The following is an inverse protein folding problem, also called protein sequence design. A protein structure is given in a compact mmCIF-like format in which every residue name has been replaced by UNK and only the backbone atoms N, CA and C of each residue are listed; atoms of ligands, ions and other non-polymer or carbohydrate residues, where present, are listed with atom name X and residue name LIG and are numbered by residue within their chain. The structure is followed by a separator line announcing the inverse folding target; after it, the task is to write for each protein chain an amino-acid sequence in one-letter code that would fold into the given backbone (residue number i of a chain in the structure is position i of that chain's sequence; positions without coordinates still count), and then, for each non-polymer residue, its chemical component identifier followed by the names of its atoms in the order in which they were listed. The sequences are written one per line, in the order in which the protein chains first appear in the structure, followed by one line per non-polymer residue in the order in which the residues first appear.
data_IF_811140417400
#
_entry.id   IF_811140417400
#
_cell.length_a   1.000
_cell.length_b   1.000
_cell.length_c   1.000
_cell.angle_alpha   90.00
_cell.angle_beta   90.00
_cell.angle_gamma   90.00
#
_symmetry.space_group_name_H-M   'P 1'
#
loop_
_entity.id
_entity.type
_entity.pdbx_description
1 polymer ?
#
# COMPACT_ATOMS: atom_id res chain seq x y z
N UNK A 1 -62.56 24.39 22.92
CA UNK A 1 -62.98 24.04 21.47
C UNK A 1 -61.52 24.85 20.90
N UNK A 2 -60.36 24.42 19.79
CA UNK A 2 -60.35 22.66 19.90
C UNK A 2 -58.71 22.12 19.62
N UNK A 3 -58.31 21.18 19.32
CA UNK A 3 -57.21 20.50 20.17
C UNK A 3 -55.98 20.63 18.94
N UNK A 4 -55.19 21.19 19.55
CA UNK A 4 -53.64 21.19 18.63
C UNK A 4 -53.08 19.95 18.43
N UNK A 5 -53.54 18.66 18.54
CA UNK A 5 -52.95 17.45 18.96
C UNK A 5 -53.21 16.36 17.68
N UNK A 6 -53.17 16.53 16.23
CA UNK A 6 -52.92 15.81 15.01
C UNK A 6 -52.30 16.00 14.00
N UNK A 7 -51.38 16.48 13.83
CA UNK A 7 -50.93 16.78 12.62
C UNK A 7 -49.26 16.70 12.54
N UNK A 8 -49.00 15.43 12.94
CA UNK A 8 -47.40 14.93 13.01
C UNK A 8 -47.42 13.39 12.72
N UNK A 9 -48.44 12.37 11.60
CA UNK A 9 -48.19 11.22 11.65
C UNK A 9 -48.10 10.91 9.44
N UNK A 10 -47.21 11.43 9.37
CA UNK A 10 -47.12 10.57 8.02
C UNK A 10 -45.36 10.91 7.11
N UNK A 11 -44.18 10.52 7.80
CA UNK A 11 -42.87 10.17 7.42
C UNK A 11 -42.21 9.23 7.43
N UNK A 12 -41.86 8.02 6.16
CA UNK A 12 -41.81 6.97 6.89
C UNK A 12 -40.01 7.12 7.54
N UNK A 13 -40.01 6.61 8.50
CA UNK A 13 -38.30 6.47 9.01
C UNK A 13 -37.54 5.29 8.09
N UNK A 14 -36.77 5.62 7.39
CA UNK A 14 -36.03 4.80 6.50
C UNK A 14 -34.99 4.44 7.60
N UNK A 15 -35.24 3.34 8.58
CA UNK A 15 -34.57 2.78 9.51
C UNK A 15 -33.50 2.37 8.71
N UNK A 16 -32.01 3.15 8.37
CA UNK A 16 -30.85 2.85 7.61
C UNK A 16 -30.28 1.74 8.62
N UNK A 17 -30.37 0.42 8.03
CA UNK A 17 -29.70 -1.29 8.96
C UNK A 17 -27.99 -0.49 8.09
N UNK A 18 -26.99 -0.31 9.40
CA UNK A 18 -25.89 -0.28 9.44
C UNK A 18 -25.01 -2.00 9.25
N UNK A 19 -25.39 -2.40 7.99
CA UNK A 19 -24.51 -3.75 8.14
C UNK A 19 -23.02 -3.62 8.46
N UNK A 20 -22.67 -3.85 9.50
CA UNK A 20 -21.09 -4.05 9.88
C UNK A 20 -21.10 -5.33 8.61
N UNK A 21 -20.09 -4.75 7.80
CA UNK A 21 -19.21 -5.65 7.06
C UNK A 21 -18.31 -6.29 7.73
N UNK A 22 -18.29 -7.02 8.49
CA UNK A 22 -16.52 -8.18 8.98
C UNK A 22 -16.84 -8.89 7.76
N UNK A 23 -16.35 -8.59 7.12
CA UNK A 23 -15.49 -9.62 6.37
C UNK A 23 -15.10 -10.96 6.70
N UNK A 24 -15.62 -11.64 7.36
CA UNK A 24 -15.14 -13.36 7.82
C UNK A 24 -15.09 -13.67 6.36
N UNK A 25 -13.64 -14.05 5.58
CA UNK A 25 -12.84 -14.38 4.52
C UNK A 25 -13.05 -15.75 5.03
N UNK A 26 -13.64 -16.08 3.88
CA UNK A 26 -14.12 -17.83 4.28
C UNK A 26 -12.86 -18.92 4.04
N UNK A 27 -12.40 -19.67 4.20
CA UNK A 27 -11.24 -20.82 4.22
C UNK A 27 -10.73 -20.98 2.85
N UNK A 28 -12.04 -21.16 1.96
CA UNK A 28 -12.06 -21.55 0.61
C UNK A 28 -11.34 -20.31 -0.15
N UNK A 29 -11.37 -18.98 0.06
CA UNK A 29 -11.28 -17.85 -0.70
C UNK A 29 -9.25 -17.85 -0.09
N UNK A 30 -9.28 -18.17 1.18
CA UNK A 30 -7.72 -17.90 1.58
C UNK A 30 -7.20 -19.06 0.98
N UNK A 31 -7.38 -20.48 0.47
CA UNK A 31 -6.65 -21.33 -0.09
C UNK A 31 -6.69 -20.99 -1.81
N UNK A 32 -7.73 -20.72 -2.55
CA UNK A 32 -7.39 -20.08 -4.04
C UNK A 32 -6.53 -18.92 -3.97
N UNK A 33 -6.27 -17.96 -2.85
CA UNK A 33 -4.96 -16.94 -2.94
C UNK A 33 -3.89 -17.26 -2.69
N UNK A 34 -3.68 -18.47 -1.56
CA UNK A 34 -2.37 -19.31 -1.61
C UNK A 34 -1.72 -19.90 -3.05
N UNK A 35 -2.84 -20.79 -3.79
CA UNK A 35 -2.59 -21.10 -4.79
C UNK A 35 -1.86 -20.13 -6.12
N UNK A 36 -2.98 -18.98 -6.11
CA UNK A 36 -2.32 -17.98 -7.33
C UNK A 36 -0.95 -17.48 -6.52
N UNK A 37 -0.69 -17.13 -5.45
CA UNK A 37 0.57 -17.00 -4.78
C UNK A 37 1.67 -18.36 -5.31
N UNK A 38 1.49 -19.32 -5.22
CA UNK A 38 2.33 -20.54 -5.82
C UNK A 38 2.46 -20.89 -6.93
N UNK A 39 1.86 -19.91 -7.84
CA UNK A 39 1.92 -20.24 -9.81
C UNK A 39 2.51 -18.89 -9.70
N UNK A 40 3.25 -18.10 -9.18
CA UNK A 40 3.98 -16.63 -9.81
C UNK A 40 5.20 -16.96 -9.53
N UNK A 41 5.93 -18.25 -8.53
CA UNK A 41 7.32 -18.87 -8.71
C UNK A 41 8.30 -19.57 -9.12
N UNK A 42 7.59 -19.68 -10.42
CA UNK A 42 8.28 -20.40 -11.88
C UNK A 42 9.95 -19.83 -12.10
N UNK A 43 10.60 -19.49 -11.21
CA UNK A 43 11.61 -18.64 -12.04
C UNK A 43 12.86 -19.51 -11.21
N UNK A 44 13.95 -19.85 -11.99
CA UNK A 44 14.97 -20.86 -11.50
C UNK A 44 16.44 -19.86 -11.02
N UNK A 45 16.21 -18.71 -10.04
CA UNK A 45 17.21 -18.39 -9.13
C UNK A 45 16.65 -18.27 -7.74
N UNK A 46 15.47 -19.45 -7.46
CA UNK A 46 14.89 -19.25 -5.87
C UNK A 46 15.74 -19.75 -4.86
N UNK A 47 17.35 -19.75 -4.57
CA UNK A 47 18.50 -20.34 -3.68
C UNK A 47 18.21 -18.90 -2.67
N UNK A 48 18.92 -17.79 -3.38
CA UNK A 48 19.04 -16.68 -2.73
C UNK A 48 17.99 -16.13 -1.74
N UNK A 49 16.88 -16.19 -2.71
CA UNK A 49 15.01 -15.08 -1.94
C UNK A 49 14.85 -16.19 -0.75
N UNK A 50 14.78 -17.39 -1.46
CA UNK A 50 14.41 -18.47 -0.21
C UNK A 50 14.95 -18.55 1.24
N UNK A 51 16.21 -18.23 1.25
CA UNK A 51 17.27 -18.24 2.15
C UNK A 51 17.22 -16.70 3.46
N UNK A 52 16.90 -15.74 2.11
CA UNK A 52 16.59 -14.68 3.10
C UNK A 52 15.06 -14.17 3.40
N UNK A 53 13.97 -15.16 2.94
CA UNK A 53 12.67 -14.64 3.55
C UNK A 53 12.56 -15.51 5.06
N UNK A 54 13.67 -16.94 4.45
CA UNK A 54 13.53 -17.43 6.17
C UNK A 54 14.04 -17.15 7.31
N UNK A 55 15.25 -16.34 6.85
CA UNK A 55 15.83 -15.21 7.79
C UNK A 55 14.77 -14.39 7.95
N UNK A 56 13.93 -13.57 7.61
CA UNK A 56 12.96 -12.64 7.76
C UNK A 56 11.82 -13.48 8.86
N UNK A 57 11.35 -14.35 8.66
CA UNK A 57 10.88 -15.04 9.27
C UNK A 57 11.03 -15.71 10.95
N UNK A 58 12.17 -16.21 10.65
CA UNK A 58 12.84 -16.51 11.81
C UNK A 58 13.02 -15.39 12.49
N UNK A 59 13.79 -14.29 12.07
CA UNK A 59 13.28 -12.70 12.95
C UNK A 59 12.05 -12.48 13.65
N UNK A 60 10.90 -12.31 12.78
CA UNK A 60 9.63 -12.16 12.88
C UNK A 60 9.27 -13.15 14.18
N UNK A 61 9.57 -14.22 14.34
CA UNK A 61 9.28 -15.63 15.29
C UNK A 61 10.10 -15.39 16.66
N UNK A 62 11.28 -14.37 16.58
CA UNK A 62 12.20 -14.12 17.69
C UNK A 62 11.55 -12.95 18.22
N UNK A 63 10.98 -11.98 17.33
CA UNK A 63 10.52 -11.01 17.95
C UNK A 63 9.03 -11.05 18.72
N UNK A 64 8.59 -12.11 18.16
CA UNK A 64 7.09 -12.52 18.71
C UNK A 64 7.86 -13.20 19.76
N UNK A 65 7.96 -13.98 20.17
CA UNK A 65 8.59 -14.96 21.55
C UNK A 65 9.26 -13.75 22.55
N UNK A 66 10.21 -12.66 22.13
CA UNK A 66 10.58 -11.75 22.98
C UNK A 66 9.79 -10.97 23.53
N UNK A 67 9.07 -10.86 25.14
CA UNK A 67 8.35 -9.93 25.79
C UNK A 67 9.08 -8.81 26.28
N UNK A 68 8.24 -8.05 26.18
CA UNK A 68 8.28 -6.40 26.72
C UNK A 68 8.04 -6.81 28.53
N UNK A 69 9.03 -5.33 28.98
CA UNK A 69 8.55 -5.02 30.31
C UNK A 69 7.06 -5.04 30.51
N UNK A 70 6.09 -4.31 29.41
CA UNK A 70 4.90 -4.33 29.53
C UNK A 70 4.11 -5.30 29.54
N UNK A 71 4.47 -6.79 29.17
CA UNK A 71 3.96 -7.56 28.61
C UNK A 71 3.48 -8.17 27.72
N UNK A 72 3.75 -7.39 26.42
CA UNK A 72 3.36 -7.22 25.59
C UNK A 72 4.66 -7.97 24.01
N UNK A 73 4.40 -8.71 23.53
CA UNK A 73 5.79 -9.44 22.71
C UNK A 73 6.34 -7.55 21.78
N UNK A 74 7.21 -7.86 21.05
CA UNK A 74 8.23 -7.07 20.46
C UNK A 74 7.48 -6.98 18.94
N UNK A 75 6.72 -7.84 18.85
CA UNK A 75 5.72 -7.72 17.51
C UNK A 75 4.69 -6.37 17.42
N UNK A 76 4.63 -6.00 19.20
CA UNK A 76 3.75 -5.17 19.02
C UNK A 76 4.28 -4.00 18.89
N UNK A 77 3.65 -3.50 17.96
CA UNK A 77 4.19 -2.06 17.32
C UNK A 77 2.97 -0.90 16.90
N UNK A 78 4.14 -0.19 17.29
CA UNK A 78 3.00 1.63 16.91
C UNK A 78 3.27 1.77 15.74
N UNK A 79 2.28 2.63 15.54
CA UNK A 79 2.21 3.20 14.06
C UNK A 79 1.91 4.47 13.70
N UNK A 80 2.98 5.45 13.30
CA UNK A 80 2.40 7.19 13.54
C UNK A 80 2.47 7.01 11.74
N UNK A 81 1.75 8.71 11.49
CA UNK A 81 2.47 9.35 10.31
C UNK A 81 3.52 10.76 10.62
N UNK A 82 4.06 10.85 9.76
CA UNK A 82 5.37 11.59 9.75
C UNK A 82 4.93 13.10 9.88
N UNK A 83 3.16 13.54 9.27
CA UNK A 83 3.27 14.85 9.03
C UNK A 83 2.11 14.65 10.77
N UNK A 84 2.12 14.14 11.84
CA UNK A 84 1.70 13.96 13.13
C UNK A 84 0.24 14.44 13.06
N UNK A 85 -0.84 14.46 12.04
CA UNK A 85 -1.78 15.25 12.03
C UNK A 85 -2.86 14.39 12.78
N UNK A 86 -2.60 13.02 13.28
CA UNK A 86 -3.25 11.90 14.13
C UNK A 86 -2.92 12.55 15.63
N UNK A 87 -4.16 12.46 16.40
CA UNK A 87 -4.04 12.97 18.02
C UNK A 87 -3.59 11.66 18.71
N UNK A 88 -2.84 11.85 19.74
CA UNK A 88 -2.75 10.34 21.05
C UNK A 88 -3.72 9.36 20.84
N UNK A 89 -5.10 9.97 20.97
CA UNK A 89 -6.47 8.89 20.51
C UNK A 89 -6.56 8.08 19.98
N UNK A 90 -6.22 8.66 18.53
CA UNK A 90 -6.45 7.56 17.34
C UNK A 90 -4.86 7.25 17.15
N UNK A 91 -4.13 8.10 17.68
CA UNK A 91 -2.69 6.45 17.28
C UNK A 91 -2.95 5.37 18.68
N UNK A 92 -3.09 5.48 19.87
CA UNK A 92 -3.53 4.67 20.56
C UNK A 92 -4.54 3.42 20.29
N UNK A 93 -5.31 3.71 19.62
CA UNK A 93 -6.65 3.13 18.81
C UNK A 93 -6.34 2.68 17.59
N UNK A 94 -5.61 2.72 17.00
CA UNK A 94 -4.86 2.74 15.71
C UNK A 94 -4.36 1.21 15.95
N UNK A 95 -2.80 1.90 17.14
CA UNK A 95 -1.90 0.69 17.74
C UNK A 95 -3.06 -0.49 18.31
N UNK A 96 -4.15 -0.12 18.56
CA UNK A 96 -4.77 -1.79 19.49
C UNK A 96 -5.45 -2.48 18.26
N UNK A 97 -5.88 -1.32 17.27
CA UNK A 97 -6.47 -2.48 16.09
C UNK A 97 -5.02 -3.02 15.26
N UNK A 98 -4.04 -2.71 15.07
CA UNK A 98 -2.91 -3.20 14.37
C UNK A 98 -2.24 -4.33 15.15
N UNK A 99 -2.35 -3.83 16.73
CA UNK A 99 -1.75 -5.35 17.04
C UNK A 99 -2.92 -6.12 17.52
N UNK A 100 -4.02 -6.00 17.06
CA UNK A 100 -5.17 -6.61 17.74
C UNK A 100 -5.91 -6.99 19.15
N UNK A 101 -5.34 -5.84 19.79
CA UNK A 101 -5.56 -6.13 21.14
C UNK A 101 -6.84 -5.05 21.85
N UNK A 102 -7.72 -5.42 22.53
CA UNK A 102 -8.58 -4.79 23.04
C UNK A 102 -8.14 -3.49 23.76
N UNK A 103 -8.41 -2.50 23.17
CA UNK A 103 -8.49 -0.94 24.33
C UNK A 103 -9.49 -0.17 25.16
N UNK A 104 -9.21 -0.50 26.24
CA UNK A 104 -10.49 0.18 27.62
C UNK A 104 -9.96 1.68 27.94
N UNK A 105 -10.90 2.45 28.00
CA UNK A 105 -10.91 3.14 28.80
C UNK A 105 -11.67 3.46 29.91
N UNK A 106 -11.47 3.49 31.03
CA UNK A 106 -12.27 3.67 32.50
C UNK A 106 -12.13 5.06 32.97
N UNK A 107 -13.33 5.57 33.23
CA UNK A 107 -13.42 7.13 33.87
C UNK A 107 -13.74 6.99 35.29
N UNK A 108 -13.10 7.61 36.50
CA UNK A 108 -13.47 7.31 37.73
C UNK A 108 -13.73 9.18 38.28
N UNK A 109 -14.20 9.09 39.07
CA UNK A 109 -14.38 10.35 40.09
C UNK A 109 -13.48 10.30 40.97
N UNK A 110 -12.07 11.04 41.80
CA UNK A 110 -11.12 11.43 42.22
C UNK A 110 -12.20 12.38 43.75
N UNK A 111 -11.71 11.72 44.84
CA UNK A 111 -11.98 12.58 45.92
C UNK A 111 -11.39 14.58 45.98
N UNK A 112 -10.93 14.71 44.78
CA UNK A 112 -10.93 16.28 44.71
C UNK A 112 -12.06 16.45 43.07
N UNK A 113 -12.79 15.44 43.16
CA UNK A 113 -14.21 16.03 42.15
C UNK A 113 -13.48 15.77 40.28
N UNK A 114 -12.29 15.25 40.32
CA UNK A 114 -11.75 15.77 39.43
C UNK A 114 -11.90 13.97 38.63
N UNK A 115 -12.20 13.76 37.19
CA UNK A 115 -11.69 12.63 36.09
C UNK A 115 -10.45 12.44 36.45
N UNK A 116 -10.17 11.12 36.83
CA UNK A 116 -9.06 10.13 36.14
C UNK A 116 -9.72 9.10 35.22
N UNK A 117 -9.40 9.13 34.11
CA UNK A 117 -8.93 8.50 32.80
C UNK A 117 -7.96 7.70 33.13
N UNK A 118 -8.32 6.67 32.98
CA UNK A 118 -7.34 5.23 33.07
C UNK A 118 -7.49 4.62 31.35
N UNK A 119 -6.14 4.31 30.86
CA UNK A 119 -6.26 3.48 29.26
C UNK A 119 -5.59 2.27 29.87
N UNK A 120 -6.20 0.95 28.98
CA UNK A 120 -5.41 -0.29 29.64
C UNK A 120 -5.88 -1.09 27.95
N UNK A 121 -4.26 -2.03 27.27
CA UNK A 121 -4.28 -3.12 26.65
C UNK A 121 -4.44 -4.18 26.71
N UNK A 122 -5.16 -4.96 26.74
CA UNK A 122 -5.77 -6.20 26.97
C UNK A 122 -5.28 -6.50 28.57
N UNK A 123 -6.60 -5.77 29.11
CA UNK A 123 -6.35 -5.47 30.24
C UNK A 123 -5.30 -5.12 31.19
N UNK A 124 -4.17 -4.92 30.47
CA UNK A 124 -2.75 -4.30 31.31
C UNK A 124 -3.08 -2.96 31.52
N UNK A 125 -3.07 -2.08 32.39
CA UNK A 125 -2.86 -0.56 33.03
C UNK A 125 -1.90 0.13 32.45
N UNK A 126 -2.16 0.74 31.39
CA UNK A 126 -0.65 1.37 31.08
C UNK A 126 -0.94 3.09 31.21
N UNK A 127 -1.62 3.74 31.25
CA UNK A 127 -1.76 5.12 31.42
C UNK A 127 -2.87 5.74 32.62
N UNK A 128 -2.66 6.11 33.61
CA UNK A 128 -3.92 6.88 34.61
C UNK A 128 -3.70 8.92 34.12
N UNK A 129 -4.75 9.69 34.23
CA UNK A 129 -4.10 10.65 34.42
C UNK A 129 -5.42 11.31 34.76
N UNK A 130 -5.48 12.57 35.78
CA UNK A 130 -7.01 13.35 35.69
C UNK A 130 -6.99 14.65 35.12
N UNK A 131 -8.25 15.04 34.86
CA UNK A 131 -8.56 16.31 34.68
C UNK A 131 -9.88 16.83 35.18
N UNK A 132 -10.46 17.97 35.02
CA UNK A 132 -11.68 18.51 35.40
C UNK A 132 -12.79 18.15 34.11
N UNK A 133 -11.99 18.00 33.24
CA UNK A 133 -12.60 17.95 31.91
C UNK A 133 -12.64 16.37 31.38
N UNK A 134 -13.36 16.12 30.98
CA UNK A 134 -13.12 14.19 30.96
C UNK A 134 -12.72 13.91 29.27
N UNK A 135 -12.99 15.21 28.60
CA UNK A 135 -12.11 15.10 27.63
C UNK A 135 -10.62 15.20 27.34
N UNK A 136 -10.33 16.16 27.92
CA UNK A 136 -8.81 16.42 28.47
C UNK A 136 -7.96 15.38 29.42
N UNK A 137 -8.87 14.98 30.37
CA UNK A 137 -8.66 14.03 31.13
C UNK A 137 -8.15 12.51 30.30
N UNK A 138 -9.13 11.99 29.04
CA UNK A 138 -8.55 11.24 28.06
C UNK A 138 -7.56 11.41 27.63
N UNK A 139 -7.17 12.57 26.83
CA UNK A 139 -6.31 13.29 25.83
C UNK A 139 -4.59 13.06 26.91
N UNK A 140 -4.87 13.22 27.77
CA UNK A 140 -3.83 13.50 28.51
C UNK A 140 -3.30 11.71 28.94
N UNK A 141 -4.25 11.13 29.49
CA UNK A 141 -4.08 9.72 29.48
C UNK A 141 -3.64 9.00 28.47
N UNK A 142 -3.92 8.93 27.13
CA UNK A 142 -3.67 8.22 26.05
C UNK A 142 -1.83 8.87 25.96
N UNK A 143 -1.59 10.21 25.90
CA UNK A 143 -0.06 10.63 25.96
C UNK A 143 0.57 10.17 26.99
N UNK A 144 0.18 9.41 28.01
CA UNK A 144 0.99 8.65 29.40
C UNK A 144 1.12 7.35 28.37
N UNK A 145 -0.08 6.92 27.89
CA UNK A 145 0.16 5.25 27.80
C UNK A 145 0.86 5.35 25.94
N UNK A 146 1.27 6.15 25.10
CA UNK A 146 1.69 6.17 24.43
C UNK A 146 3.03 6.69 24.69
N UNK A 147 3.41 7.69 25.87
CA UNK A 147 4.88 7.71 26.80
C UNK A 147 5.26 6.51 26.60
N UNK A 148 4.57 5.40 27.67
CA UNK A 148 4.70 4.01 28.35
C UNK A 148 5.23 2.99 27.25
N UNK A 149 4.47 3.56 25.99
CA UNK A 149 4.42 2.19 25.02
C UNK A 149 5.64 2.33 23.72
N UNK A 150 6.01 3.67 23.75
CA UNK A 150 7.52 3.57 22.75
C UNK A 150 8.64 4.02 23.68
N UNK A 151 8.59 3.84 24.85
CA UNK A 151 9.44 3.05 25.56
C UNK A 151 10.14 1.91 25.58
N UNK A 152 9.03 1.27 25.03
CA UNK A 152 9.50 -0.73 25.18
C UNK A 152 9.18 -1.13 23.90
N UNK A 153 8.78 -0.68 22.93
CA UNK A 153 8.44 -1.02 21.57
C UNK A 153 9.03 -0.13 20.40
N UNK A 154 8.84 -1.08 19.58
CA UNK A 154 9.75 -0.09 17.84
C UNK A 154 8.20 0.61 17.30
N UNK A 155 8.96 1.94 17.32
CA UNK A 155 7.88 2.87 16.40
C UNK A 155 7.70 2.86 15.03
N UNK A 156 7.08 2.48 14.24
CA UNK A 156 6.95 2.68 12.61
C UNK A 156 6.18 4.34 12.25
N UNK A 157 7.06 4.69 11.78
CA UNK A 157 6.69 6.23 11.20
C UNK A 157 6.59 5.80 9.72
N UNK A 158 4.99 6.41 9.23
CA UNK A 158 5.27 6.16 7.89
C UNK A 158 5.45 8.11 7.23
N UNK A 159 6.09 8.05 5.93
CA UNK A 159 6.58 8.71 4.82
C UNK A 159 5.00 9.26 4.19
N UNK A 160 4.91 11.05 3.94
CA UNK A 160 3.88 10.86 3.06
C UNK A 160 3.78 10.40 1.51
N UNK A 161 2.91 10.19 1.46
CA UNK A 161 2.39 9.82 0.24
C UNK A 161 3.23 10.34 -1.31
N UNK A 162 3.14 12.34 -0.59
CA UNK A 162 3.46 13.04 -1.52
C UNK A 162 4.87 12.75 -1.91
N UNK A 163 5.92 12.12 -1.40
CA UNK A 163 7.49 12.13 -1.50
C UNK A 163 7.28 10.84 -2.14
N UNK A 164 6.38 10.07 -2.06
CA UNK A 164 6.80 8.48 -3.20
C UNK A 164 6.29 8.76 -4.41
N UNK A 165 5.86 9.65 -4.90
CA UNK A 165 5.24 9.97 -6.31
C UNK A 165 5.95 10.06 -7.62
N UNK A 166 7.25 10.60 -7.07
CA UNK A 166 8.21 11.46 -7.65
C UNK A 166 9.11 10.01 -8.23
N UNK A 167 8.53 8.74 -7.82
CA UNK A 167 9.39 7.51 -8.95
C UNK A 167 8.35 6.81 -9.59
N UNK A 168 9.08 7.47 -11.03
CA UNK A 168 8.16 7.03 -12.26
C UNK A 168 8.03 5.62 -12.59
N UNK A 169 7.72 4.76 -11.57
CA UNK A 169 8.39 3.39 -11.95
C UNK A 169 7.20 2.67 -13.48
N UNK A 170 6.12 3.88 -13.67
CA UNK A 170 5.61 2.34 -14.81
C UNK A 170 6.14 3.38 -16.76
N UNK A 171 6.53 3.93 -16.67
CA UNK A 171 6.92 4.37 -18.07
C UNK A 171 8.66 3.66 -18.52
N UNK A 172 9.30 3.37 -16.90
CA UNK A 172 10.70 2.85 -17.25
C UNK A 172 10.55 1.19 -17.30
N UNK A 173 9.56 0.55 -16.64
CA UNK A 173 8.74 -0.62 -16.61
C UNK A 173 8.38 -0.68 -18.37
N UNK A 174 7.24 0.20 -18.71
CA UNK A 174 7.36 -0.21 -20.32
C UNK A 174 8.45 0.39 -21.03
N UNK A 175 9.16 1.01 -20.40
CA UNK A 175 10.36 1.64 -21.89
C UNK A 175 11.48 0.26 -21.58
N UNK A 176 12.03 -0.19 -20.37
CA UNK A 176 12.29 -1.50 -20.72
C UNK A 176 11.72 -3.16 -21.43
N UNK A 177 10.37 -3.00 -21.10
CA UNK A 177 9.66 -3.70 -22.41
C UNK A 177 9.75 -3.33 -23.76
N UNK A 178 10.16 -2.17 -23.82
CA UNK A 178 10.05 -1.38 -25.54
C UNK A 178 11.79 -1.93 -26.42
N UNK A 179 12.54 -1.54 -25.20
CA UNK A 179 14.07 -2.11 -25.26
C UNK A 179 14.43 -3.64 -25.77
N UNK A 180 13.26 -4.29 -25.34
CA UNK A 180 13.07 -6.12 -25.80
C UNK A 180 12.56 -5.96 -27.14
N UNK A 181 11.85 -5.07 -27.63
CA UNK A 181 11.21 -4.71 -29.08
C UNK A 181 12.13 -4.78 -30.29
N UNK A 182 13.32 -3.99 -29.68
CA UNK A 182 14.62 -3.42 -30.78
C UNK A 182 14.61 -5.03 -31.96
N UNK A 183 14.57 -4.98 -33.32
CA UNK A 183 14.89 -5.11 -34.18
C UNK A 183 15.98 -5.75 -34.08
N UNK A 184 16.28 -7.55 -34.36
CA UNK A 184 17.83 -7.78 -34.16
C UNK A 184 18.60 -7.45 -35.19
N UNK A 185 19.79 -6.95 -35.28
CA UNK A 185 20.67 -6.81 -35.71
C UNK A 185 20.68 -8.02 -37.02
N UNK A 186 19.86 -9.23 -36.64
CA UNK A 186 20.64 -10.24 -38.13
C UNK A 186 19.59 -10.02 -38.74
N UNK A 187 18.11 -9.17 -38.66
CA UNK A 187 17.21 -9.01 -39.52
C UNK A 187 17.62 -8.03 -40.98
N UNK A 188 16.82 -8.83 -41.62
CA UNK A 188 17.19 -7.67 -43.29
C UNK A 188 16.68 -6.68 -43.25
N UNK A 189 15.46 -6.04 -42.60
CA UNK A 189 15.23 -4.85 -42.67
C UNK A 189 16.40 -4.02 -41.87
N UNK A 190 16.56 -4.44 -41.01
CA UNK A 190 17.49 -3.79 -40.00
C UNK A 190 18.96 -3.39 -40.88
N UNK A 191 19.53 -4.85 -41.53
CA UNK A 191 20.23 -4.06 -42.23
C UNK A 191 20.08 -3.39 -43.46
N UNK A 192 19.05 -3.73 -43.84
CA UNK A 192 18.65 -2.52 -45.29
C UNK A 192 18.76 -1.16 -44.69
N UNK A 193 18.37 -0.81 -43.63
CA UNK A 193 17.90 0.46 -43.15
C UNK A 193 19.39 0.91 -43.09
N UNK A 194 20.25 0.27 -42.25
CA UNK A 194 21.70 1.00 -42.20
C UNK A 194 22.49 0.66 -43.52
N UNK A 195 22.05 0.09 -44.32
CA UNK A 195 22.64 0.34 -45.86
C UNK A 195 22.25 1.74 -46.36
N UNK A 196 21.01 2.06 -46.08
CA UNK A 196 20.31 3.20 -46.41
C UNK A 196 20.29 4.77 -45.87
N UNK A 197 21.69 4.52 -44.90
CA UNK A 197 22.61 5.31 -44.17
C UNK A 197 21.70 5.63 -42.28
N UNK A 198 20.77 4.47 -41.98
CA UNK A 198 20.36 4.53 -40.68
C UNK A 198 21.63 4.58 -39.56
N UNK A 199 21.53 5.55 -38.92
CA UNK A 199 21.91 5.03 -37.22
C UNK A 199 21.32 4.72 -36.53
N UNK A 200 21.87 4.04 -35.57
CA UNK A 200 21.23 3.87 -34.05
C UNK A 200 20.73 5.33 -33.19
N UNK A 201 19.62 5.50 -33.06
CA UNK A 201 19.12 6.67 -32.71
C UNK A 201 19.23 7.95 -32.97
N UNK A 202 18.94 7.90 -35.13
CA UNK A 202 19.26 8.48 -35.80
C UNK A 202 18.45 8.59 -36.83
N UNK A 203 17.36 9.99 -37.39
CA UNK A 203 16.26 9.70 -38.19
C UNK A 203 16.96 9.48 -39.82
N UNK A 204 16.02 8.49 -40.67
CA UNK A 204 16.57 7.82 -41.37
C UNK A 204 16.41 9.13 -42.44
N UNK A 205 17.49 9.25 -43.54
CA UNK A 205 17.41 10.17 -44.61
C UNK A 205 19.22 11.18 -44.16
N UNK A 206 19.36 12.12 -45.43
CA UNK A 206 20.57 12.90 -45.74
C UNK A 206 21.14 13.63 -44.51
N UNK A 207 19.97 14.09 -43.73
CA UNK A 207 20.29 15.07 -42.90
C UNK A 207 19.30 14.37 -41.31
N UNK A 208 19.45 13.50 -41.04
CA UNK A 208 18.53 12.43 -40.45
C UNK A 208 17.30 12.85 -40.11
N UNK A 209 16.40 13.39 -41.02
CA UNK A 209 15.34 13.87 -41.14
C UNK A 209 13.99 13.09 -41.35
N UNK A 210 14.16 11.91 -41.10
CA UNK A 210 13.30 10.67 -40.96
C UNK A 210 12.75 10.51 -39.44
N UNK A 211 12.16 9.72 -39.09
CA UNK A 211 11.37 9.79 -38.07
C UNK A 211 12.51 8.81 -37.26
N UNK A 212 12.94 9.65 -35.84
CA UNK A 212 13.97 8.70 -34.79
C UNK A 212 13.59 7.63 -34.16
N UNK A 213 12.42 8.01 -33.28
CA UNK A 213 11.50 7.26 -32.78
C UNK A 213 10.48 6.30 -33.29
N UNK A 214 10.61 4.86 -33.16
CA UNK A 214 9.45 4.19 -34.07
C UNK A 214 8.08 4.07 -33.77
N UNK A 215 7.15 4.93 -35.10
CA UNK A 215 5.81 4.60 -35.46
C UNK A 215 5.09 3.73 -34.01
N UNK A 216 4.79 4.41 -32.95
CA UNK A 216 3.80 3.57 -32.24
C UNK A 216 2.23 3.63 -32.88
N UNK A 217 1.67 2.39 -32.89
CA UNK A 217 1.00 2.09 -33.23
C UNK A 217 -0.42 3.49 -32.58
N UNK A 218 -0.61 4.54 -33.02
CA UNK A 218 -1.83 5.09 -32.22
C UNK A 218 -3.39 4.11 -32.72
N UNK A 219 -3.31 3.46 -31.21
CA UNK A 219 -4.87 2.58 -31.78
C UNK A 219 -6.09 2.83 -32.17
N UNK A 220 -6.27 3.09 -33.83
CA UNK A 220 -7.75 3.18 -33.72
C UNK A 220 -7.77 2.35 -35.45
N UNK A 221 -7.32 1.37 -35.01
CA UNK A 221 -8.19 0.50 -35.91
C UNK A 221 -9.83 0.01 -36.20
N UNK A 222 -10.03 1.26 -36.82
CA UNK A 222 -11.76 0.85 -37.16
C UNK A 222 -12.37 -0.08 -37.91
N UNK A 223 -13.09 -0.89 -37.95
CA UNK A 223 -12.97 -2.10 -38.73
C UNK A 223 -13.55 -1.34 -40.01
N UNK A 224 -12.51 -2.13 -40.84
CA UNK A 224 -12.91 -3.12 -41.97
C UNK A 224 -11.36 -2.67 -43.27
N UNK A 225 -10.26 -4.15 -42.99
CA UNK A 225 -9.88 -4.51 -44.36
C UNK A 225 -8.49 -3.24 -45.16
N UNK A 226 -7.46 -3.70 -45.63
CA UNK A 226 -6.53 -4.53 -45.19
C UNK A 226 -4.90 -4.18 -45.58
N UNK A 227 -3.75 -5.21 -45.29
CA UNK A 227 -3.17 -5.65 -46.24
C UNK A 227 -2.74 -7.13 -45.46
N UNK A 228 -3.68 -8.20 -45.74
CA UNK A 228 -2.88 -9.31 -45.11
C UNK A 228 -3.27 -10.29 -44.41
N UNK A 229 -4.64 -9.80 -43.95
CA UNK A 229 -4.95 -11.50 -42.87
C UNK A 229 -4.70 -12.50 -42.76
N UNK A 230 -4.11 -13.55 -41.80
CA UNK A 230 -3.81 -14.41 -41.94
C UNK A 230 -2.52 -14.95 -40.97
N UNK A 231 -3.12 -14.92 -39.86
CA UNK A 231 -2.26 -15.33 -38.71
C UNK A 231 -2.84 -15.44 -37.37
N UNK A 232 -3.83 -16.20 -36.46
CA UNK A 232 -4.12 -16.20 -35.30
C UNK A 232 -3.55 -14.95 -34.65
N UNK A 233 -3.89 -13.90 -33.82
CA UNK A 233 -3.64 -13.09 -33.03
C UNK A 233 -1.93 -13.30 -31.84
N UNK A 234 -1.33 -13.17 -32.58
CA UNK A 234 -0.41 -12.91 -31.78
C UNK A 234 0.00 -12.10 -31.33
N UNK A 235 -1.03 -12.32 -29.54
CA UNK A 235 -1.03 -11.82 -28.47
C UNK A 235 -0.31 -10.18 -28.93
N UNK A 236 -1.00 -9.73 -29.36
CA UNK A 236 -1.10 -7.95 -29.05
C UNK A 236 -1.26 -8.23 -27.82
N UNK A 237 -0.65 -7.71 -26.95
CA UNK A 237 -0.88 -7.77 -25.19
C UNK A 237 -2.10 -7.08 -24.96
N UNK A 238 -3.45 -7.33 -24.94
CA UNK A 238 -4.49 -6.52 -24.17
C UNK A 238 -3.76 -5.79 -23.18
N UNK A 239 -4.26 -4.35 -22.84
CA UNK A 239 -3.94 -3.47 -22.14
C UNK A 239 -3.60 -4.09 -20.74
N UNK A 240 -4.68 -5.26 -20.42
CA UNK A 240 -4.67 -6.18 -19.14
C UNK A 240 -3.55 -6.90 -18.91
N UNK A 241 -3.34 -7.46 -20.61
CA UNK A 241 -2.02 -8.40 -19.71
C UNK A 241 -0.82 -7.74 -19.72
N UNK A 242 -0.84 -6.42 -20.15
CA UNK A 242 0.62 -5.59 -19.76
C UNK A 242 0.44 -5.49 -18.12
N UNK A 243 -0.89 -4.61 -17.96
CA UNK A 243 -1.16 -4.52 -16.82
C UNK A 243 -0.88 -5.80 -15.26
N UNK A 244 -1.39 -6.82 -15.80
CA UNK A 244 -1.24 -8.06 -15.33
C UNK A 244 0.42 -8.48 -15.35
N UNK A 245 0.92 -8.64 -16.05
CA UNK A 245 2.62 -8.30 -16.28
C UNK A 245 3.45 -7.95 -15.19
N UNK A 246 2.76 -6.62 -15.24
CA UNK A 246 3.66 -5.29 -14.64
C UNK A 246 2.69 -5.39 -13.20
N UNK A 247 1.80 -5.77 -12.79
CA UNK A 247 1.77 -6.40 -11.53
C UNK A 247 2.36 -7.38 -10.89
N UNK A 248 2.57 -8.48 -11.84
CA UNK A 248 3.14 -9.66 -11.51
C UNK A 248 4.30 -9.75 -11.13
N UNK A 249 5.57 -8.59 -11.74
CA UNK A 249 6.53 -8.39 -11.60
C UNK A 249 6.64 -7.37 -10.11
N UNK A 250 5.86 -6.94 -9.62
CA UNK A 250 5.64 -5.54 -8.64
C UNK A 250 5.29 -6.67 -7.42
N UNK A 251 4.95 -8.18 -7.71
CA UNK A 251 4.65 -8.78 -6.91
C UNK A 251 6.08 -9.27 -6.10
N UNK A 252 6.49 -9.72 -7.40
CA UNK A 252 7.83 -10.60 -7.19
C UNK A 252 8.63 -9.67 -6.66
N UNK A 253 9.16 -8.38 -7.18
CA UNK A 253 10.00 -7.43 -6.66
C UNK A 253 10.27 -7.21 -5.11
N UNK A 254 11.52 -7.13 -4.53
CA UNK A 254 11.51 -6.52 -3.05
C UNK A 254 11.25 -5.56 -2.70
N UNK A 255 10.93 -4.64 -3.49
CA UNK A 255 10.81 -3.22 -3.07
C UNK A 255 9.52 -2.89 -2.34
N UNK A 256 9.17 -2.16 -1.05
CA UNK A 256 7.54 -1.57 -0.88
C UNK A 256 7.05 -0.33 -1.21
N UNK A 257 8.15 0.20 -2.26
CA UNK A 257 7.35 1.01 -2.75
C UNK A 257 6.12 1.32 -3.62
N UNK A 258 5.23 2.49 -3.55
CA UNK A 258 4.31 2.16 -4.19
C UNK A 258 4.17 2.26 -5.99
N UNK A 259 3.41 1.60 -6.94
CA UNK A 259 3.62 1.23 -7.92
C UNK A 259 2.51 2.24 -8.57
N UNK A 260 3.03 3.26 -8.58
CA UNK A 260 2.41 4.62 -9.97
C UNK A 260 2.13 4.72 -10.98
N UNK A 261 0.73 4.37 -10.96
CA UNK A 261 0.31 5.13 -12.48
C UNK A 261 0.07 6.18 -13.34
N UNK A 262 0.03 6.71 -14.06
CA UNK A 262 0.14 8.21 -14.85
C UNK A 262 -1.70 8.43 -14.91
N UNK A 263 -1.29 9.91 -14.59
CA UNK A 263 -2.56 10.37 -14.46
C UNK A 263 -3.82 10.19 -15.95
N UNK A 264 -3.26 10.32 -17.03
CA UNK A 264 -3.51 10.13 -18.46
C UNK A 264 -4.86 8.88 -18.32
N UNK A 265 -4.71 8.00 -17.51
CA UNK A 265 -6.09 6.63 -17.26
C UNK A 265 -7.21 6.83 -17.77
N UNK A 266 -7.67 6.80 -18.52
CA UNK A 266 -9.43 6.48 -18.53
C UNK A 266 -9.97 5.80 -17.26
N UNK A 267 -11.18 6.00 -16.96
CA UNK A 267 -11.85 5.78 -16.16
C UNK A 267 -12.05 3.97 -16.06
N UNK A 268 -12.38 3.45 -17.42
CA UNK A 268 -12.31 2.23 -17.62
C UNK A 268 -11.08 1.20 -17.40
N UNK A 269 -10.09 1.67 -17.53
CA UNK A 269 -8.28 1.30 -17.13
C UNK A 269 -8.31 1.58 -16.15
N UNK A 270 -8.41 2.52 -15.02
CA UNK A 270 -8.48 2.12 -13.77
C UNK A 270 -9.14 1.38 -12.80
N UNK A 271 -10.36 1.05 -13.39
CA UNK A 271 -11.16 -0.15 -13.11
C UNK A 271 -10.45 -1.66 -12.93
N UNK A 272 -9.97 -1.91 -14.58
CA UNK A 272 -9.05 -2.87 -14.66
C UNK A 272 -7.73 -3.21 -13.55
N UNK A 273 -7.03 -1.78 -13.29
CA UNK A 273 -6.32 -2.28 -12.64
C UNK A 273 -6.38 -2.23 -11.04
N UNK A 274 -7.55 -2.11 -10.81
CA UNK A 274 -7.75 -1.94 -9.43
C UNK A 274 -8.56 -3.60 -9.19
N UNK A 275 -9.05 -4.19 -10.40
CA UNK A 275 -9.38 -5.55 -10.23
C UNK A 275 -8.37 -6.42 -10.26
N UNK A 276 -7.43 -6.10 -11.28
CA UNK A 276 -6.15 -6.58 -11.45
C UNK A 276 -5.35 -6.93 -9.62
N UNK A 277 -5.48 -5.75 -9.55
CA UNK A 277 -4.08 -5.72 -7.89
C UNK A 277 -4.97 -6.34 -7.05
N UNK A 278 -6.81 -6.40 -7.15
CA UNK A 278 -7.36 -6.73 -5.75
C UNK A 278 -7.07 -8.42 -6.01
N UNK A 279 -6.87 -9.20 -7.43
CA UNK A 279 -6.77 -10.31 -7.57
C UNK A 279 -5.25 -10.93 -7.18
N UNK A 280 -4.34 -9.90 -7.58
CA UNK A 280 -2.59 -10.25 -6.81
C UNK A 280 -2.77 -9.75 -5.03
N UNK A 281 -4.01 -9.65 -3.86
CA UNK A 281 -3.68 -8.64 -2.89
C UNK A 281 -3.27 -8.02 -2.70
N UNK A 282 -3.12 -6.87 -3.59
CA UNK A 282 -2.41 -5.43 -3.38
C UNK A 282 -3.14 -4.45 -3.07
N UNK A 283 -3.07 -3.02 -2.68
CA UNK A 283 -3.97 -2.41 -2.24
C UNK A 283 -3.74 -1.34 -3.44
N UNK A 284 -5.30 -1.09 -4.13
CA UNK A 284 -5.06 0.27 -4.95
C UNK A 284 -5.85 1.08 -4.72
N UNK A 285 -5.72 2.29 -4.87
CA UNK A 285 -6.23 3.56 -4.58
C UNK A 285 -5.82 4.82 -5.53
N UNK A 286 -7.11 5.58 -5.91
CA UNK A 286 -6.72 7.00 -6.61
C UNK A 286 -6.62 7.45 -6.09
N UNK A 287 -5.55 8.73 -6.29
CA UNK A 287 -5.20 9.99 -5.18
C UNK A 287 -4.98 11.36 -5.93
N UNK A 288 -5.70 12.27 -5.74
CA UNK A 288 -5.70 13.81 -6.35
C UNK A 288 -7.29 13.69 -7.00
N UNK A 289 -7.00 15.15 -7.61
CA UNK A 289 -8.20 15.63 -8.07
C UNK A 289 -7.56 15.55 -9.50
N UNK A 290 -8.69 15.59 -10.55
CA UNK A 290 -8.74 16.25 -11.67
C UNK A 290 -8.02 17.34 -12.67
N UNK A 291 -6.91 17.10 -13.37
CA UNK A 291 -6.68 16.42 -14.32
C UNK A 291 -5.27 15.45 -13.61
N UNK A 292 -4.75 15.84 -12.28
CA UNK A 292 -3.33 15.33 -11.64
C UNK A 292 -3.81 14.41 -10.79
N UNK A 293 -4.94 13.24 -11.03
CA UNK A 293 -5.63 12.30 -10.44
C UNK A 293 -4.50 10.92 -10.67
N UNK A 294 -3.45 10.47 -9.75
CA UNK A 294 -2.70 9.55 -10.00
C UNK A 294 -3.46 7.97 -9.43
N UNK A 295 -3.11 7.02 -10.06
CA UNK A 295 -3.62 5.19 -9.18
C UNK A 295 -2.47 4.70 -8.66
N UNK A 296 -2.40 4.51 -8.01
CA UNK A 296 -1.32 4.23 -6.49
C UNK A 296 -1.62 2.77 -6.67
N UNK A 297 -0.49 1.60 -6.10
CA UNK A 297 -0.66 0.49 -6.17
C UNK A 297 0.57 0.01 -5.35
N UNK A 298 -0.25 -0.78 -3.64
CA UNK A 298 0.87 -1.11 -2.70
C UNK A 298 0.67 -2.34 -2.19
N UNK A 299 1.70 -2.85 -1.90
CA UNK A 299 1.85 -4.01 -1.33
C UNK A 299 1.11 -4.01 0.14
N UNK A 300 1.12 -5.06 0.54
CA UNK A 300 0.17 -4.78 2.14
C UNK A 300 0.91 -5.91 3.18
N UNK A 301 2.19 -5.73 3.50
CA UNK A 301 2.99 -6.42 4.34
C UNK A 301 2.07 -6.37 5.67
N UNK A 302 2.62 -7.24 6.55
CA UNK A 302 1.76 -6.92 8.44
C UNK A 302 3.10 -5.55 8.80
N UNK A 303 2.62 -5.01 9.93
CA UNK A 303 3.60 -3.99 10.22
C UNK A 303 4.96 -5.05 10.92
N UNK A 304 4.85 -5.61 11.79
CA UNK A 304 5.82 -7.30 12.08
C UNK A 304 6.57 -7.51 11.08
N UNK A 305 5.80 -7.50 9.83
CA UNK A 305 6.98 -8.16 8.45
C UNK A 305 7.88 -7.20 7.99
N UNK A 306 7.37 -5.61 8.01
CA UNK A 306 8.12 -4.62 7.95
C UNK A 306 9.49 -4.42 8.55
N UNK A 307 8.80 -4.60 10.05
CA UNK A 307 10.22 -4.15 11.09
C UNK A 307 10.70 -4.91 11.01
N UNK A 308 10.96 -6.90 10.93
CA UNK A 308 11.97 -7.75 10.93
C UNK A 308 12.86 -7.58 9.75
N UNK A 309 11.92 -7.18 8.36
CA UNK A 309 12.89 -7.08 7.14
C UNK A 309 14.04 -5.62 6.92
N UNK A 310 13.64 -4.41 7.51
CA UNK A 310 14.19 -3.17 8.02
C UNK A 310 15.57 -3.96 9.25
N UNK A 311 15.37 -4.85 10.02
CA UNK A 311 16.09 -5.48 10.96
C UNK A 311 17.00 -5.94 10.38
N UNK A 312 16.58 -6.88 9.50
CA UNK A 312 17.21 -8.02 8.14
C UNK A 312 17.98 -7.19 6.92
N UNK A 313 17.59 -6.48 6.67
CA UNK A 313 18.17 -5.95 5.33
C UNK A 313 18.50 -4.61 5.38
N UNK A 314 18.38 -3.76 6.64
CA UNK A 314 18.47 -2.73 6.21
C UNK A 314 17.22 -1.51 5.94
N UNK A 315 17.64 -0.29 5.73
CA UNK A 315 16.32 0.37 4.89
C UNK A 315 16.67 0.50 3.65
N UNK A 316 17.02 -0.31 3.03
CA UNK A 316 16.74 -0.48 1.55
C UNK A 316 15.31 -1.03 0.98
N UNK A 317 14.86 -0.42 -0.18
CA UNK A 317 13.36 -0.80 -0.52
C UNK A 317 12.74 -0.20 0.10
N UNK A 318 12.97 -0.05 1.36
CA UNK A 318 11.58 0.76 2.63
C UNK A 318 11.28 1.56 2.82
N UNK A 319 11.75 3.01 1.79
CA UNK A 319 11.81 4.22 1.70
C UNK A 319 10.81 4.87 2.56
N UNK A 320 9.53 4.52 2.34
CA UNK A 320 8.06 4.90 2.87
C UNK A 320 8.35 4.52 4.67
N UNK A 321 9.57 3.92 5.25
CA UNK A 321 9.04 3.91 6.92
C UNK A 321 10.37 4.72 6.96
N UNK A 322 10.20 4.62 8.62
CA UNK A 322 11.41 4.86 9.40
C UNK A 322 11.03 4.06 10.58
N UNK A 323 12.00 3.10 10.71
CA UNK A 323 12.33 2.70 12.14
C UNK A 323 13.20 3.34 13.10
N UNK A 324 11.81 3.48 14.31
CA UNK A 324 12.72 3.78 15.73
C UNK A 324 12.97 2.29 16.82
N UNK A 325 14.11 2.06 17.24
CA UNK A 325 14.20 1.34 18.71
C UNK A 325 13.49 1.85 19.68
N UNK A 326 12.90 0.97 20.61
CA UNK A 326 12.37 0.99 21.92
C UNK A 326 13.60 2.32 22.40
N UNK A 327 12.97 3.28 23.29
CA UNK A 327 13.54 4.55 23.58
C UNK A 327 14.26 5.49 22.77
N UNK A 328 14.05 5.04 21.66
CA UNK A 328 14.58 6.11 20.78
C UNK A 328 14.18 7.15 19.74
N UNK A 329 12.34 7.40 20.30
CA UNK A 329 11.63 8.17 19.40
C UNK A 329 11.11 9.02 20.23
N UNK A 330 11.73 10.27 20.01
CA UNK A 330 11.51 11.24 20.67
C UNK A 330 10.59 12.70 20.24
N UNK A 331 9.29 11.93 19.24
CA UNK A 331 8.23 12.93 18.96
C UNK A 331 6.96 12.50 19.48
N UNK A 332 6.79 13.56 20.55
CA UNK A 332 5.06 13.07 21.47
C UNK A 332 4.45 14.36 20.43
N UNK A 333 3.40 13.24 19.77
CA UNK A 333 2.29 13.89 19.60
C UNK A 333 1.51 15.02 20.48
N UNK A 334 1.38 16.48 19.82
CA UNK A 334 0.90 17.68 20.67
C UNK A 334 0.04 17.34 22.10
N UNK A 335 1.14 17.78 23.12
CA UNK A 335 0.87 18.33 24.08
C UNK A 335 -0.02 19.47 24.22
#
# INVERSE_FOLDING_TARGET
MENIGELAKALPKKRVRFQKGGDTETKANKRKRLRNFTELTDIQDTGDLESLDQKINDKMKELSETISPLGFPMTFIICTDLDHKVGPVNIIQNTSVINKCSMETKNNKNNKGEICCEVSLDGIALGCESDLCPKKAKRKAMIATYKMLIMYHYVLEKKSTEFLVKSATFIDLLNKSAESNQIPKSNIGCQMMKKMGWNEGAGLGHNEEGIMQPVLESGHLTSRAGLGSCLAPQKTATMQNTIDHVLKAYVINDSYQDLVFCAGLESEDRKTIHKLAHRYNLKSMSSGEEPNRVLLVSKRPSYARIVSEILTKGQDGMDKYILFAPNTYSNIPYI
#
